data_IF_095500126687
#
_entry.id   IF_095500126687
#
_cell.length_a   1.000
_cell.length_b   1.000
_cell.length_c   1.000
_cell.angle_alpha   90.00
_cell.angle_beta   90.00
_cell.angle_gamma   90.00
#
_symmetry.space_group_name_H-M   'P 1'
#
loop_
_entity.id
_entity.type
_entity.pdbx_description
1 polymer ?
#
# COMPACT_ATOMS: atom_id res chain seq x y z
N UNK A 1 35.29 5.15 9.49
CA UNK A 1 34.60 4.69 8.13
C UNK A 1 33.15 5.77 8.67
N UNK A 2 32.82 6.31 7.35
CA UNK A 2 31.36 6.92 7.54
C UNK A 2 29.95 5.69 7.18
N UNK A 3 29.64 6.39 8.20
CA UNK A 3 27.90 5.68 8.01
C UNK A 3 27.58 6.25 6.88
N UNK A 4 27.37 5.66 5.53
CA UNK A 4 26.30 6.11 4.82
C UNK A 4 24.45 6.17 5.25
N UNK A 5 24.17 6.74 5.78
CA UNK A 5 22.88 6.92 6.61
C UNK A 5 22.39 6.91 4.93
N UNK A 6 21.56 5.70 5.25
CA UNK A 6 20.07 5.28 4.04
C UNK A 6 19.54 6.81 3.77
N UNK A 7 18.98 7.11 2.94
CA UNK A 7 18.50 8.47 2.85
C UNK A 7 16.78 8.52 3.79
N UNK A 8 16.95 9.68 4.53
CA UNK A 8 15.10 9.39 4.68
C UNK A 8 14.34 8.64 4.30
N UNK A 9 13.94 9.26 2.91
CA UNK A 9 13.07 8.56 2.13
C UNK A 9 13.06 6.99 1.75
N UNK A 10 14.07 6.20 2.38
CA UNK A 10 14.39 4.71 2.11
C UNK A 10 13.59 4.28 3.39
N UNK A 11 13.34 4.99 4.51
CA UNK A 11 12.88 4.14 5.74
C UNK A 11 11.39 4.59 6.00
N UNK A 12 10.60 5.61 5.87
CA UNK A 12 9.80 5.74 5.93
C UNK A 12 8.89 6.17 4.36
N UNK A 13 7.61 5.86 4.65
CA UNK A 13 6.18 6.94 3.61
C UNK A 13 6.34 8.17 3.87
N UNK A 14 6.03 8.91 2.54
CA UNK A 14 5.25 10.25 3.02
C UNK A 14 5.08 10.65 4.23
N UNK A 15 4.07 9.15 5.16
CA UNK A 15 3.30 9.47 6.26
C UNK A 15 4.22 9.51 7.38
N UNK A 16 5.84 9.03 7.55
CA UNK A 16 6.77 8.87 8.30
C UNK A 16 6.34 7.77 8.78
N UNK A 17 5.25 6.84 8.54
CA UNK A 17 5.48 5.14 8.80
C UNK A 17 6.37 4.64 8.44
N UNK A 18 6.99 3.46 9.39
CA UNK A 18 8.43 2.59 8.84
C UNK A 18 8.06 2.00 7.31
N UNK A 19 8.45 1.95 6.22
CA UNK A 19 8.04 0.88 5.18
C UNK A 19 7.96 -0.23 5.31
N UNK A 20 7.41 -1.02 5.30
CA UNK A 20 7.03 -2.81 4.86
C UNK A 20 7.88 -3.28 4.68
N UNK A 21 8.89 -4.22 4.55
CA UNK A 21 9.61 -4.75 4.13
C UNK A 21 11.14 -3.92 3.43
N UNK A 22 10.66 -2.90 3.80
CA UNK A 22 12.13 -1.60 3.44
C UNK A 22 11.45 -0.70 1.88
N UNK A 23 11.97 -0.05 1.48
CA UNK A 23 11.74 0.45 0.12
C UNK A 23 12.46 -0.24 -1.58
N UNK A 24 11.33 -0.83 -1.87
CA UNK A 24 11.37 -0.81 -3.52
C UNK A 24 11.17 0.26 -4.51
N UNK A 25 11.67 0.00 -5.92
CA UNK A 25 11.50 0.92 -6.96
C UNK A 25 10.35 0.48 -7.88
N UNK A 26 9.38 0.96 -7.94
CA UNK A 26 8.50 0.63 -8.88
C UNK A 26 7.76 1.79 -9.95
N UNK A 27 7.98 1.56 -10.92
CA UNK A 27 7.84 2.34 -12.05
C UNK A 27 8.31 3.84 -12.09
N UNK A 28 9.20 3.89 -11.32
CA UNK A 28 10.28 4.84 -11.01
C UNK A 28 10.23 5.92 -9.60
N UNK A 29 9.44 5.02 -9.09
CA UNK A 29 8.72 5.59 -7.59
C UNK A 29 9.08 4.65 -6.58
N UNK A 30 9.83 5.26 -5.44
CA UNK A 30 10.20 5.00 -4.41
C UNK A 30 9.18 4.62 -3.10
N UNK A 31 8.53 3.65 -3.43
CA UNK A 31 8.03 2.90 -2.58
C UNK A 31 7.95 1.83 -1.04
N UNK A 32 7.07 1.30 -0.39
CA UNK A 32 7.45 0.24 0.28
C UNK A 32 7.55 -1.23 -0.66
N UNK A 33 8.26 -1.65 0.12
CA UNK A 33 8.14 -3.66 -0.44
C UNK A 33 7.19 -4.32 -0.64
N UNK A 34 6.28 -4.43 0.39
CA UNK A 34 5.15 -4.50 0.66
C UNK A 34 3.83 -3.78 0.12
N UNK A 35 3.03 -4.45 -0.79
CA UNK A 35 2.02 -3.37 -0.84
C UNK A 35 0.05 -4.23 -0.12
N UNK A 36 -0.58 -3.91 -0.95
CA UNK A 36 -1.83 -4.24 -0.61
C UNK A 36 -2.74 -4.73 -2.13
N UNK A 37 -2.59 -6.26 -2.29
CA UNK A 37 -3.60 -6.39 -3.15
C UNK A 37 -4.53 -6.57 -2.81
N UNK A 38 -6.10 -6.04 -3.69
CA UNK A 38 -7.38 -5.69 -3.53
C UNK A 38 -8.40 -6.65 -3.39
N UNK A 39 -8.17 -7.57 -4.35
CA UNK A 39 -9.03 -8.21 -5.00
C UNK A 39 -9.75 -9.12 -4.25
N UNK A 40 -9.47 -9.21 -2.71
CA UNK A 40 -10.09 -9.85 -2.18
C UNK A 40 -11.41 -8.42 -1.18
N UNK A 41 -11.26 -7.33 -1.52
CA UNK A 41 -12.45 -6.74 -1.04
C UNK A 41 -13.76 -6.93 -1.47
N UNK A 42 -13.82 -7.67 -2.69
CA UNK A 42 -15.07 -7.94 -3.35
C UNK A 42 -15.85 -8.70 -2.23
N UNK A 43 -15.06 -9.47 -1.57
CA UNK A 43 -15.81 -10.46 -0.53
C UNK A 43 -16.76 -8.86 0.61
N UNK A 44 -16.18 -7.83 0.74
CA UNK A 44 -16.53 -6.96 1.55
C UNK A 44 -17.94 -5.82 0.47
N UNK A 45 -18.08 -6.20 -0.50
CA UNK A 45 -19.03 -5.60 -1.40
C UNK A 45 -20.75 -5.22 -0.70
N UNK A 46 -20.87 -5.92 0.40
CA UNK A 46 -22.44 -5.52 0.99
C UNK A 46 -21.99 -4.64 2.26
N UNK A 47 -20.51 -4.04 1.97
CA UNK A 47 -20.14 -3.66 3.24
C UNK A 47 -18.85 -2.70 2.92
N UNK A 48 -19.21 -1.53 1.99
CA UNK A 48 -18.37 -0.59 1.95
C UNK A 48 -17.57 0.30 2.88
N UNK A 49 -17.80 0.21 3.89
CA UNK A 49 -16.92 1.37 4.85
C UNK A 49 -16.01 -0.02 5.46
N UNK A 50 -16.30 -0.75 5.57
CA UNK A 50 -15.56 -2.41 6.47
C UNK A 50 -14.26 -2.76 4.92
N UNK A 51 -14.53 -2.00 3.63
CA UNK A 51 -13.56 -2.48 2.62
C UNK A 51 -12.63 -1.36 2.46
N UNK A 52 -13.27 0.06 2.77
CA UNK A 52 -12.72 1.72 3.03
C UNK A 52 -11.50 1.38 4.09
N UNK A 53 -12.07 0.76 5.80
CA UNK A 53 -11.30 0.93 6.60
C UNK A 53 -9.95 0.12 6.60
N UNK A 54 -10.59 -0.95 5.52
CA UNK A 54 -9.53 -1.97 5.85
C UNK A 54 -8.15 -1.68 4.93
N UNK A 55 -8.46 -1.23 3.81
CA UNK A 55 -7.44 -0.73 2.92
C UNK A 55 -6.41 0.95 4.06
N UNK A 56 -7.48 1.97 4.69
CA UNK A 56 -6.83 2.59 5.31
C UNK A 56 -6.03 1.99 6.27
N UNK A 57 -6.31 1.11 6.69
CA UNK A 57 -5.20 0.30 7.71
C UNK A 57 -4.24 -0.13 7.42
N UNK A 58 -4.20 -0.45 6.09
CA UNK A 58 -3.14 -1.10 5.27
C UNK A 58 -1.96 0.26 4.69
N UNK A 59 -2.54 1.54 4.91
CA UNK A 59 -1.86 3.00 4.49
C UNK A 59 -1.36 2.83 6.59
N UNK A 60 -2.14 2.67 6.91
CA UNK A 60 -1.50 3.08 8.33
C UNK A 60 -0.17 2.35 8.84
N UNK A 61 -0.42 1.31 8.25
CA UNK A 61 0.82 0.09 8.74
C UNK A 61 1.71 0.62 7.31
N UNK A 62 1.86 1.18 6.63
CA UNK A 62 2.62 1.84 5.61
C UNK A 62 2.93 1.40 4.52
N UNK A 63 1.68 0.43 3.96
CA UNK A 63 1.38 0.54 2.49
C UNK A 63 1.32 1.63 2.04
N UNK A 64 1.61 1.96 0.76
CA UNK A 64 1.47 3.14 -0.31
C UNK A 64 1.48 2.69 -1.51
N UNK A 65 1.29 1.50 -2.19
CA UNK A 65 0.88 0.99 -3.28
C UNK A 65 -0.42 -0.19 -3.37
N UNK A 66 -1.53 0.12 -4.00
CA UNK A 66 -2.37 -0.99 -3.83
C UNK A 66 -2.65 -1.75 -5.54
N UNK A 67 -2.75 -3.09 -5.54
CA UNK A 67 -2.83 -3.02 -6.66
C UNK A 67 -4.34 -3.92 -6.86
N UNK A 68 -5.13 -3.20 -8.02
CA UNK A 68 -6.63 -3.66 -8.49
C UNK A 68 -6.43 -3.50 -9.92
N UNK A 69 -8.10 -3.75 -10.31
CA UNK A 69 -8.34 -4.25 -11.51
C UNK A 69 -9.82 -4.03 -12.49
N UNK A 70 -10.19 -3.39 -12.91
CA UNK A 70 -11.66 -3.10 -13.26
C UNK A 70 -12.20 -4.60 -13.29
N UNK A 71 -11.48 -5.47 -13.34
CA UNK A 71 -11.67 -7.33 -13.67
C UNK A 71 -12.66 -7.40 -12.17
N UNK A 72 -11.48 -6.76 -11.14
CA UNK A 72 -11.65 -7.28 -9.89
C UNK A 72 -13.06 -6.96 -9.21
N UNK A 73 -13.96 -8.16 -8.65
CA UNK A 73 -15.57 -8.04 -8.21
C UNK A 73 -16.68 -7.02 -8.93
N UNK A 74 -15.91 -7.30 -10.32
CA UNK A 74 -16.93 -6.65 -11.30
C UNK A 74 -16.85 -5.31 -11.46
N UNK A 75 -15.62 -4.45 -11.23
CA UNK A 75 -15.41 -2.93 -11.23
C UNK A 75 -15.76 -2.39 -9.05
N UNK A 76 -16.51 -3.44 -8.49
CA UNK A 76 -16.23 -3.09 -6.91
C UNK A 76 -15.07 -2.43 -6.55
N UNK A 77 -13.99 -3.23 -6.45
CA UNK A 77 -12.87 -2.92 -6.22
C UNK A 77 -12.01 -1.78 -6.42
N UNK A 78 -12.34 -1.41 -7.87
CA UNK A 78 -11.62 0.08 -8.26
C UNK A 78 -12.53 0.87 -7.75
N UNK A 79 -13.94 1.37 -7.76
CA UNK A 79 -14.74 1.87 -7.33
C UNK A 79 -14.89 2.80 -5.72
#
# INVERSE_FOLDING_TARGET
MTSTGIPSSSRATHGGTPRPGGAGSLAGRTVSRIGYGAMQLERLHADRAAAVALVRRAVEHGVDHLDTAQFYGDGFVNE
#
